data_IF_788596945164
#
_entry.id   IF_788596945164
#
_cell.length_a   1.000
_cell.length_b   1.000
_cell.length_c   1.000
_cell.angle_alpha   90.00
_cell.angle_beta   90.00
_cell.angle_gamma   90.00
#
_symmetry.space_group_name_H-M   'P 1'
#
loop_
_entity.id
_entity.type
_entity.pdbx_description
1 polymer ?
#
# COMPACT_ATOMS: atom_id res chain seq x y z
N UNK A 1 3.45 16.42 -16.93
CA UNK A 1 2.94 15.99 -15.24
C UNK A 1 4.60 15.30 -14.78
N UNK A 2 5.65 15.12 -15.15
CA UNK A 2 7.01 14.67 -15.05
C UNK A 2 7.50 15.47 -12.85
N UNK A 3 7.14 17.15 -13.30
CA UNK A 3 7.17 17.80 -12.09
C UNK A 3 6.47 17.07 -10.78
N UNK A 4 4.88 17.20 -11.28
CA UNK A 4 3.58 16.60 -9.97
C UNK A 4 4.50 15.05 -9.88
N UNK A 5 4.80 14.11 -10.48
CA UNK A 5 4.94 12.72 -9.98
C UNK A 5 6.76 13.06 -9.62
N UNK A 6 7.45 13.96 -9.41
CA UNK A 6 8.94 13.76 -8.68
C UNK A 6 8.61 14.29 -7.68
N UNK A 7 7.84 15.65 -7.11
CA UNK A 7 7.16 16.59 -6.50
C UNK A 7 5.90 16.44 -6.19
N UNK A 8 4.90 15.11 -6.02
CA UNK A 8 3.64 15.63 -5.79
C UNK A 8 3.59 16.48 -4.61
N UNK A 9 2.50 17.43 -3.97
CA UNK A 9 1.81 18.80 -3.70
C UNK A 9 2.67 19.92 -4.02
N UNK A 10 3.40 19.85 -5.18
CA UNK A 10 3.94 21.02 -5.92
C UNK A 10 2.98 21.74 -5.71
N UNK A 11 2.75 23.17 -5.34
CA UNK A 11 1.65 24.11 -5.22
C UNK A 11 1.46 25.14 -6.85
N UNK A 12 0.34 25.02 -7.10
CA UNK A 12 -0.31 25.75 -8.44
C UNK A 12 0.76 27.24 -8.71
N UNK A 13 0.75 27.90 -7.64
CA UNK A 13 1.54 29.33 -7.88
C UNK A 13 3.24 28.65 -8.14
N UNK A 14 3.58 27.76 -7.47
CA UNK A 14 5.12 27.20 -8.05
C UNK A 14 5.21 27.03 -9.69
N UNK A 15 4.27 26.14 -9.96
CA UNK A 15 4.17 26.03 -11.42
C UNK A 15 3.91 27.19 -12.69
N UNK A 16 3.13 27.80 -11.76
CA UNK A 16 3.00 29.41 -12.71
C UNK A 16 4.81 30.59 -12.55
N UNK A 17 5.48 29.96 -11.61
CA UNK A 17 6.35 30.53 -11.44
C UNK A 17 7.61 30.15 -12.20
N UNK A 18 7.60 29.06 -12.67
CA UNK A 18 8.28 28.01 -13.04
C UNK A 18 7.33 28.14 -14.84
N UNK A 19 7.14 29.14 -15.28
CA UNK A 19 6.21 29.43 -16.71
C UNK A 19 5.74 28.37 -16.89
N UNK A 20 4.85 27.08 -16.59
CA UNK A 20 3.87 26.32 -17.00
C UNK A 20 2.88 27.02 -17.55
N UNK A 21 1.53 26.92 -18.48
CA UNK A 21 0.49 27.48 -18.92
C UNK A 21 -0.57 27.25 -18.26
N UNK A 22 -1.43 27.98 -17.36
CA UNK A 22 -2.52 28.05 -16.70
C UNK A 22 -3.47 27.55 -17.53
N UNK A 23 -3.91 27.26 -18.43
CA UNK A 23 -5.34 26.81 -19.63
C UNK A 23 -4.36 25.57 -19.32
N UNK A 24 -3.78 24.75 -19.92
CA UNK A 24 -2.98 23.12 -19.43
C UNK A 24 -3.03 22.72 -18.39
N UNK A 25 -2.52 23.45 -17.30
CA UNK A 25 -2.92 23.25 -16.07
C UNK A 25 -4.65 23.01 -15.41
N UNK A 26 -5.03 23.77 -15.87
CA UNK A 26 -6.25 23.74 -15.92
C UNK A 26 -7.06 22.89 -16.23
N UNK A 27 -7.30 22.52 -17.54
CA UNK A 27 -7.43 21.64 -18.43
C UNK A 27 -6.87 20.06 -18.27
N UNK A 28 -5.82 20.24 -17.24
CA UNK A 28 -5.08 18.82 -16.62
C UNK A 28 -6.30 18.41 -15.11
N UNK A 29 -6.58 19.36 -14.53
CA UNK A 29 -7.53 19.18 -13.42
C UNK A 29 -8.84 18.74 -13.70
N UNK A 30 -9.34 19.55 -15.32
CA UNK A 30 -10.72 19.41 -15.49
C UNK A 30 -10.78 18.15 -15.98
N UNK A 31 -10.06 17.31 -16.63
CA UNK A 31 -9.81 15.99 -17.14
C UNK A 31 -9.63 14.90 -15.80
N UNK A 32 -9.30 15.29 -14.83
CA UNK A 32 -8.95 14.44 -13.89
C UNK A 32 -7.93 13.38 -13.93
N UNK A 33 -6.62 14.10 -14.83
CA UNK A 33 -5.18 13.51 -14.80
C UNK A 33 -4.63 14.55 -13.73
N UNK A 34 -4.73 15.38 -13.11
CA UNK A 34 -4.43 15.72 -12.12
C UNK A 34 -5.66 16.12 -10.63
N UNK A 35 -4.93 15.62 -9.74
CA UNK A 35 -6.27 16.00 -8.76
C UNK A 35 -5.73 17.11 -7.53
N UNK A 36 -6.86 18.15 -7.44
CA UNK A 36 -6.62 18.70 -6.27
C UNK A 36 -7.84 18.95 -5.09
N UNK A 37 -7.66 18.79 -4.21
CA UNK A 37 -8.40 19.24 -3.28
C UNK A 37 -9.26 19.90 -3.20
N UNK A 38 -10.08 20.33 -3.92
CA UNK A 38 -10.81 21.70 -4.45
C UNK A 38 -11.80 21.96 -2.89
N UNK A 39 -11.56 21.38 -1.96
CA UNK A 39 -12.47 21.39 -0.23
C UNK A 39 -11.70 22.17 0.20
N UNK A 40 -9.89 22.32 0.37
CA UNK A 40 -9.23 22.18 1.22
C UNK A 40 -8.47 23.87 0.56
N UNK A 41 -8.63 24.54 -0.93
CA UNK A 41 -8.22 25.86 -1.01
C UNK A 41 -9.04 25.79 -2.44
N UNK A 42 -9.60 26.97 -2.62
CA UNK A 42 -10.13 27.54 -3.99
C UNK A 42 -9.15 27.65 -5.37
N UNK A 43 -9.13 27.68 -6.34
CA UNK A 43 -7.94 27.74 -7.43
C UNK A 43 -7.70 28.89 -8.04
N UNK A 44 -8.92 29.65 -7.75
CA UNK A 44 -8.65 31.64 -8.72
C UNK A 44 -8.19 32.33 -7.43
N UNK A 45 -8.17 31.86 -6.33
CA UNK A 45 -7.78 33.24 -4.85
C UNK A 45 -7.07 32.69 -4.28
N UNK A 46 -6.28 31.10 -3.91
CA UNK A 46 -5.54 30.47 -3.08
C UNK A 46 -4.32 29.73 -4.17
N UNK A 47 -3.57 29.90 -5.16
CA UNK A 47 -2.92 28.92 -5.90
C UNK A 47 -1.55 29.20 -5.06
N UNK A 48 -1.41 29.52 -4.02
CA UNK A 48 0.07 29.28 -3.11
C UNK A 48 -0.20 28.23 -2.21
N UNK A 49 -1.89 27.67 -1.93
CA UNK A 49 -2.66 26.65 -1.33
C UNK A 49 -2.58 25.35 -1.96
N UNK A 50 -3.35 25.86 -3.40
CA UNK A 50 -3.45 24.69 -3.67
C UNK A 50 -2.08 23.88 -4.38
N UNK A 51 -2.13 22.87 -3.69
CA UNK A 51 -1.70 21.60 -4.13
C UNK A 51 -1.95 20.42 -5.23
N UNK A 52 -1.50 20.33 -6.14
CA UNK A 52 -1.14 19.25 -6.97
C UNK A 52 -0.90 18.00 -7.37
N UNK A 53 -1.76 17.05 -7.50
CA UNK A 53 -1.31 15.49 -6.89
C UNK A 53 -1.13 14.87 -8.43
N UNK A 54 -1.16 13.56 -8.53
CA UNK A 54 -1.19 13.07 -9.97
C UNK A 54 -2.92 11.96 -9.56
N UNK A 55 -2.95 11.93 -8.11
CA UNK A 55 -4.01 11.02 -7.73
C UNK A 55 -4.40 11.02 -6.54
N UNK A 56 -5.71 10.80 -5.59
CA UNK A 56 -6.16 11.02 -4.75
C UNK A 56 -5.49 10.36 -3.81
N UNK A 57 -4.92 8.90 -3.94
CA UNK A 57 -3.54 8.31 -3.45
C UNK A 57 -2.52 8.91 -3.08
N UNK A 58 -2.15 9.55 -4.22
CA UNK A 58 -0.26 9.99 -3.90
C UNK A 58 -0.93 11.61 -3.01
N UNK A 59 -2.23 12.31 -3.01
CA UNK A 59 -2.53 13.51 -2.20
C UNK A 59 -2.41 12.44 -0.76
N UNK A 60 -3.08 11.46 -0.41
CA UNK A 60 -2.83 10.94 0.57
C UNK A 60 -1.66 10.58 1.45
N UNK A 61 -0.80 9.54 0.80
CA UNK A 61 0.61 9.33 0.54
C UNK A 61 1.40 10.51 1.35
N UNK A 62 1.38 11.89 0.75
CA UNK A 62 2.13 13.07 1.39
C UNK A 62 1.59 13.68 2.77
N UNK A 63 2.55 13.99 3.67
CA UNK A 63 2.16 14.81 4.63
C UNK A 63 1.61 16.30 4.26
N UNK A 64 0.43 16.84 4.43
CA UNK A 64 -0.12 17.90 3.77
C UNK A 64 0.34 19.00 5.70
N UNK A 65 1.20 20.01 5.19
CA UNK A 65 1.35 20.94 6.11
C UNK A 65 0.06 21.33 6.40
N UNK A 66 -0.47 21.26 7.65
CA UNK A 66 -1.89 22.79 7.77
C UNK A 66 -0.89 23.51 8.22
N UNK A 67 -1.78 24.64 8.52
CA UNK A 67 -0.97 26.31 8.40
C UNK A 67 -1.15 26.07 10.46
N UNK A 68 -0.03 26.21 11.05
CA UNK A 68 -0.24 26.69 12.58
C UNK A 68 0.03 28.05 12.67
N UNK A 69 -0.86 29.53 12.51
CA UNK A 69 -0.70 30.66 13.03
C UNK A 69 -0.38 30.42 14.76
N UNK A 70 0.66 30.88 14.79
CA UNK A 70 1.41 31.09 16.07
C UNK A 70 1.18 30.53 17.43
N UNK A 71 1.26 30.00 18.26
CA UNK A 71 2.30 30.06 19.96
C UNK A 71 3.47 29.62 19.80
N UNK A 72 4.36 30.30 20.81
CA UNK A 72 5.92 30.36 20.95
C UNK A 72 6.11 29.15 21.43
N UNK A 73 7.39 28.72 21.21
CA UNK A 73 8.69 27.97 21.94
C UNK A 73 7.88 26.85 22.36
N UNK A 74 8.64 25.71 22.31
CA UNK A 74 9.35 24.11 22.95
C UNK A 74 7.76 22.64 22.99
N UNK A 75 7.62 22.48 21.60
CA UNK A 75 7.32 21.26 21.48
C UNK A 75 6.39 21.38 20.00
N UNK A 76 7.24 20.93 19.14
CA UNK A 76 6.47 21.14 17.97
C UNK A 76 5.41 19.80 17.75
N UNK A 77 4.28 19.60 18.20
CA UNK A 77 3.03 19.05 18.08
C UNK A 77 2.60 19.38 16.67
N UNK A 78 3.33 18.84 15.64
CA UNK A 78 2.77 18.79 14.34
C UNK A 78 1.63 17.60 15.06
N UNK A 79 0.31 17.76 14.47
CA UNK A 79 -0.80 17.00 14.11
C UNK A 79 -0.86 16.28 13.27
N UNK A 80 0.10 15.22 13.52
CA UNK A 80 0.54 13.85 12.15
C UNK A 80 -0.87 13.67 12.22
N UNK A 81 -1.96 13.18 11.04
CA UNK A 81 -2.74 11.82 10.86
C UNK A 81 -2.56 10.64 11.26
N UNK A 82 -2.63 10.25 12.08
CA UNK A 82 -1.92 9.03 12.48
C UNK A 82 -2.20 8.19 11.44
N UNK A 83 -0.91 6.97 11.02
CA UNK A 83 -1.09 5.77 10.18
C UNK A 83 -0.74 4.67 11.24
N UNK A 84 -0.72 3.72 10.40
CA UNK A 84 -0.31 2.10 11.00
C UNK A 84 1.31 2.07 11.49
N UNK A 85 1.56 2.11 12.78
CA UNK A 85 2.55 2.25 13.22
C UNK A 85 3.00 2.89 14.37
N UNK A 86 1.85 4.62 13.65
CA UNK A 86 2.27 6.07 14.70
C UNK A 86 1.90 5.32 16.44
N UNK A 87 2.76 6.21 16.86
CA UNK A 87 2.63 6.14 18.26
C UNK A 87 1.73 7.74 18.55
N UNK A 88 0.71 7.59 19.55
CA UNK A 88 -0.08 8.55 19.65
C UNK A 88 0.26 8.64 21.51
N UNK A 89 -0.77 9.29 22.28
CA UNK A 89 -1.19 9.89 23.68
C UNK A 89 -2.48 9.35 23.34
N UNK A 90 -3.26 8.99 24.40
CA UNK A 90 -4.26 9.32 24.75
C UNK A 90 -4.61 8.91 26.35
N UNK A 91 -5.26 9.85 27.14
CA UNK A 91 -5.20 10.01 28.41
C UNK A 91 -4.02 9.68 29.13
N UNK A 92 -2.78 10.75 28.73
CA UNK A 92 -1.58 10.50 28.95
C UNK A 92 -0.52 9.44 28.80
N UNK A 93 -1.19 7.93 28.32
CA UNK A 93 -0.88 6.54 28.24
C UNK A 93 -0.24 6.64 26.88
N UNK A 94 1.06 6.32 26.49
CA UNK A 94 1.20 6.07 25.53
C UNK A 94 1.18 5.01 24.29
N UNK A 95 -0.30 4.70 23.30
CA UNK A 95 -0.40 4.11 22.35
C UNK A 95 -0.07 3.93 21.06
N UNK A 96 -0.13 2.95 20.38
CA UNK A 96 0.40 2.59 18.78
C UNK A 96 -0.55 2.19 18.18
N UNK A 97 -0.67 2.86 17.29
CA UNK A 97 -1.67 2.41 16.36
C UNK A 97 -1.28 1.17 15.24
N UNK A 98 -1.88 -0.26 15.77
CA UNK A 98 -1.27 -1.59 15.29
C UNK A 98 -2.29 -1.64 13.81
N UNK A 99 -3.17 -1.09 13.25
CA UNK A 99 -4.17 -1.42 12.68
C UNK A 99 -5.46 0.14 12.20
N UNK A 100 -5.37 0.50 10.52
CA UNK A 100 -6.28 2.10 11.14
C UNK A 100 -6.85 0.93 9.72
N UNK A 101 -8.17 0.09 10.21
CA UNK A 101 -9.11 -0.59 9.32
C UNK A 101 -10.09 0.46 8.83
N UNK A 102 -10.95 0.75 7.99
CA UNK A 102 -12.50 1.17 7.71
C UNK A 102 -13.39 1.30 8.33
N UNK A 103 -13.23 0.33 9.68
CA UNK A 103 -14.50 0.30 10.79
C UNK A 103 -13.70 0.54 12.13
N UNK A 104 -12.34 0.02 12.24
CA UNK A 104 -11.97 -0.60 13.29
C UNK A 104 -10.30 0.00 13.19
N UNK A 105 -9.99 1.03 14.74
CA UNK A 105 -8.39 0.92 14.71
C UNK A 105 -7.97 0.21 15.97
N UNK A 106 -7.08 -0.63 15.59
CA UNK A 106 -6.37 -1.07 16.81
C UNK A 106 -5.40 -0.26 17.49
N UNK A 107 -5.50 0.16 18.80
CA UNK A 107 -4.58 0.41 19.65
C UNK A 107 -3.45 -0.49 20.77
N UNK A 108 -2.13 -0.17 20.74
CA UNK A 108 -1.56 -0.80 21.71
C UNK A 108 -0.77 -0.15 22.58
N UNK A 109 -0.63 -0.40 23.92
CA UNK A 109 0.56 0.35 24.94
C UNK A 109 0.89 -0.61 25.61
N UNK A 110 2.08 -0.85 26.14
CA UNK A 110 3.13 -1.47 27.05
C UNK A 110 2.57 -0.81 28.56
N UNK A 111 1.84 -2.31 28.82
CA UNK A 111 2.74 -3.62 29.14
C UNK A 111 1.65 -4.48 28.59
N UNK A 112 1.28 -4.05 27.25
CA UNK A 112 0.56 -5.07 26.22
C UNK A 112 -0.91 -5.23 26.22
N UNK A 113 -1.52 -4.04 26.49
CA UNK A 113 -2.91 -3.56 26.00
C UNK A 113 -3.34 -3.56 25.09
N UNK A 114 -4.05 -4.04 24.49
CA UNK A 114 -4.54 -3.85 23.14
C UNK A 114 -6.07 -3.71 22.66
N UNK A 115 -6.29 -2.52 22.48
CA UNK A 115 -7.64 -1.78 22.65
C UNK A 115 -8.34 -1.80 20.67
N UNK A 116 -9.61 -2.49 20.35
CA UNK A 116 -9.90 -1.67 19.33
C UNK A 116 -10.95 -0.76 19.43
N UNK A 117 -10.74 0.30 19.13
CA UNK A 117 -11.86 1.64 18.48
C UNK A 117 -12.55 1.53 17.23
N UNK A 118 -14.11 2.48 17.36
CA UNK A 118 -14.36 2.29 16.17
C UNK A 118 -13.83 3.28 15.38
N UNK A 119 -13.54 3.47 14.05
CA UNK A 119 -13.20 4.35 13.51
C UNK A 119 -13.76 5.56 13.51
N UNK A 120 -14.98 5.70 14.04
CA UNK A 120 -15.75 7.37 14.13
C UNK A 120 -14.86 7.62 15.42
N UNK A 121 -15.25 6.86 16.56
CA UNK A 121 -14.65 7.12 17.62
C UNK A 121 -13.41 7.51 17.95
N UNK A 122 -12.44 6.95 17.31
CA UNK A 122 -11.42 7.48 17.14
C UNK A 122 -10.99 8.57 16.33
N UNK A 123 -11.72 8.77 15.07
CA UNK A 123 -11.46 9.95 14.84
C UNK A 123 -12.59 11.04 15.50
N UNK A 124 -12.94 11.30 16.48
CA UNK A 124 -13.87 12.20 17.25
C UNK A 124 -12.60 12.44 17.91
N UNK A 125 -12.33 11.16 19.06
CA UNK A 125 -10.96 11.54 19.89
C UNK A 125 -9.64 11.82 19.53
N UNK A 126 -9.61 12.22 18.09
CA UNK A 126 -8.34 12.85 17.69
C UNK A 126 -9.32 14.45 17.50
N UNK A 127 -9.87 14.65 16.60
CA UNK A 127 -10.86 16.04 16.57
C UNK A 127 -11.08 16.36 18.03
N UNK A 128 -11.32 15.84 18.63
CA UNK A 128 -11.39 16.40 20.10
C UNK A 128 -10.53 16.20 21.35
N UNK A 129 -8.87 16.69 20.47
CA UNK A 129 -8.23 16.51 20.87
C UNK A 129 -7.19 16.05 22.30
N UNK A 130 -7.91 14.52 22.87
CA UNK A 130 -8.34 13.55 23.54
C UNK A 130 -6.99 12.83 23.07
N UNK A 131 -7.19 12.25 21.86
CA UNK A 131 -5.95 11.43 21.31
C UNK A 131 -4.61 12.31 20.33
N UNK A 132 -3.46 12.75 20.91
CA UNK A 132 -2.42 13.43 20.06
C UNK A 132 -1.64 12.57 19.98
N UNK A 133 -0.83 12.91 18.51
CA UNK A 133 -0.12 12.44 17.98
C UNK A 133 1.43 12.65 18.03
N UNK A 134 2.52 11.32 18.58
CA UNK A 134 3.74 11.42 18.58
C UNK A 134 4.54 10.96 17.45
N UNK A 135 5.22 12.76 17.41
CA UNK A 135 5.92 12.40 15.61
C UNK A 135 7.34 12.24 16.04
N UNK A 136 7.91 10.85 16.41
CA UNK A 136 9.06 10.41 17.06
C UNK A 136 9.50 9.94 15.71
N UNK A 137 10.47 10.59 15.08
CA UNK A 137 11.15 9.84 14.11
C UNK A 137 12.53 9.21 14.75
N UNK A 138 12.06 8.13 15.34
CA UNK A 138 13.08 6.92 16.29
C UNK A 138 13.34 5.81 15.12
N UNK A 139 14.68 6.02 14.38
CA UNK A 139 15.35 5.11 13.57
C UNK A 139 15.31 3.32 13.91
N UNK A 140 14.87 3.16 14.68
CA UNK A 140 15.30 1.38 15.51
C UNK A 140 14.67 0.88 15.27
N UNK A 141 13.26 1.13 15.48
CA UNK A 141 12.30 0.02 15.46
C UNK A 141 11.52 -0.04 14.40
N UNK A 142 11.75 0.55 13.40
CA UNK A 142 11.65 0.12 11.61
C UNK A 142 11.22 -1.52 11.13
N UNK A 143 12.11 -2.33 11.96
CA UNK A 143 12.66 -3.60 11.32
C UNK A 143 11.33 -4.84 12.13
N UNK A 144 10.96 -4.38 13.38
CA UNK A 144 10.00 -4.62 14.01
C UNK A 144 8.80 -5.20 13.35
N UNK A 145 8.32 -4.11 12.98
CA UNK A 145 6.95 -3.94 12.27
C UNK A 145 6.83 -4.11 10.51
N UNK A 146 7.40 -4.27 9.77
CA UNK A 146 7.69 -4.85 8.49
C UNK A 146 6.47 -5.70 8.57
N UNK A 147 6.38 -7.23 8.82
CA UNK A 147 5.60 -7.87 8.81
C UNK A 147 4.13 -7.42 9.56
N UNK A 148 3.63 -6.41 10.34
CA UNK A 148 2.01 -5.90 9.99
C UNK A 148 2.24 -5.18 8.84
N UNK A 149 2.82 -4.13 8.49
CA UNK A 149 3.10 -3.11 7.19
C UNK A 149 2.37 -3.94 6.54
N UNK A 150 3.27 -5.44 6.24
CA UNK A 150 3.21 -5.99 5.01
C UNK A 150 1.52 -7.09 4.84
N UNK A 151 0.70 -7.16 6.11
CA UNK A 151 -0.15 -8.09 6.28
C UNK A 151 -1.29 -7.63 5.55
N UNK A 152 -2.04 -8.04 5.19
CA UNK A 152 -3.56 -8.12 4.70
C UNK A 152 -4.58 -7.48 5.49
N UNK A 153 -5.53 -6.27 5.44
CA UNK A 153 -6.88 -5.70 6.10
C UNK A 153 -7.64 -7.12 6.99
N UNK A 154 -7.20 -8.56 5.76
CA UNK A 154 -8.08 -9.53 6.58
C UNK A 154 -7.11 -10.05 7.34
N UNK A 155 -5.59 -10.48 7.18
CA UNK A 155 -5.06 -10.87 8.34
C UNK A 155 -5.21 -10.26 9.45
N UNK A 156 -4.61 -8.83 9.64
CA UNK A 156 -5.10 -8.26 10.90
C UNK A 156 -6.52 -8.49 11.39
N UNK A 157 -7.31 -8.51 10.93
CA UNK A 157 -8.77 -8.67 11.31
C UNK A 157 -9.15 -10.16 11.96
N UNK A 158 -8.54 -11.24 11.22
CA UNK A 158 -8.38 -12.37 11.86
C UNK A 158 -7.39 -12.40 12.88
N UNK A 159 -6.11 -12.07 13.43
CA UNK A 159 -5.71 -11.37 14.00
C UNK A 159 -6.13 -10.99 15.42
N UNK A 160 -7.06 -10.06 15.11
CA UNK A 160 -7.57 -8.87 15.90
C UNK A 160 -8.99 -10.29 16.79
N UNK A 161 -9.77 -10.87 15.94
CA UNK A 161 -10.46 -12.04 16.18
C UNK A 161 -9.55 -13.15 17.50
N UNK A 162 -8.19 -13.98 16.92
CA UNK A 162 -7.67 -14.60 17.76
C UNK A 162 -7.15 -14.21 19.03
N UNK A 163 -6.66 -12.75 18.95
CA UNK A 163 -6.49 -12.36 20.12
C UNK A 163 -8.12 -11.72 21.17
N UNK A 164 -9.09 -11.40 21.04
CA UNK A 164 -10.15 -11.15 21.00
C UNK A 164 -10.07 -12.53 22.27
N UNK A 165 -9.76 -14.13 21.73
CA UNK A 165 -10.02 -15.13 21.87
C UNK A 165 -9.32 -15.38 23.11
N UNK A 166 -7.81 -15.45 23.05
CA UNK A 166 -6.85 -15.71 23.95
C UNK A 166 -6.37 -14.75 25.09
N UNK A 167 -7.01 -13.25 24.80
CA UNK A 167 -6.19 -12.44 25.67
C UNK A 167 -6.35 -12.96 26.84
N UNK A 168 -7.91 -12.48 27.18
CA UNK A 168 -8.23 -13.20 28.32
C UNK A 168 -7.76 -14.72 29.26
N UNK A 169 -7.02 -15.33 28.60
CA UNK A 169 -6.41 -16.40 29.27
C UNK A 169 -5.19 -16.02 29.69
N UNK A 170 -4.39 -15.53 28.32
CA UNK A 170 -2.85 -14.60 28.68
C UNK A 170 -2.58 -13.79 30.22
N UNK A 171 -3.82 -13.28 30.57
CA UNK A 171 -3.74 -12.41 31.44
C UNK A 171 -4.40 -13.18 32.50
N UNK A 172 -5.01 -14.17 32.56
CA UNK A 172 -4.98 -15.32 34.04
C UNK A 172 -6.82 -14.62 33.80
N UNK A 173 -7.39 -13.81 33.49
CA UNK A 173 -9.08 -13.24 33.71
C UNK A 173 -9.89 -14.64 33.37
N UNK A 174 -9.80 -15.69 32.82
CA UNK A 174 -10.65 -16.17 32.29
C UNK A 174 -9.88 -17.94 32.06
N UNK A 175 -10.85 -18.85 31.89
CA UNK A 175 -10.53 -20.30 31.58
C UNK A 175 -10.41 -20.67 29.88
N UNK A 176 -9.70 -21.04 29.48
CA UNK A 176 -9.70 -21.44 28.16
C UNK A 176 -10.99 -21.41 27.71
N UNK A 177 -11.26 -20.44 25.95
CA UNK A 177 -12.41 -20.66 25.53
C UNK A 177 -13.06 -21.91 24.88
N UNK A 178 -13.79 -22.42 25.34
CA UNK A 178 -14.21 -23.68 24.56
C UNK A 178 -14.90 -23.54 23.27
N UNK A 179 -15.11 -22.40 22.36
CA UNK A 179 -15.99 -22.18 21.54
C UNK A 179 -14.77 -22.96 20.41
N UNK A 180 -13.31 -22.67 20.65
CA UNK A 180 -12.58 -22.66 19.91
C UNK A 180 -11.81 -24.34 19.83
N UNK A 181 -11.24 -25.16 18.79
CA UNK A 181 -10.72 -26.44 19.21
C UNK A 181 -9.32 -26.02 20.51
N UNK A 182 -8.97 -27.21 21.13
CA UNK A 182 -8.26 -27.16 22.16
C UNK A 182 -7.13 -26.83 21.39
N UNK A 183 -6.51 -27.81 20.17
CA UNK A 183 -5.50 -27.75 19.40
C UNK A 183 -5.03 -25.70 18.77
N UNK A 184 -6.18 -25.51 18.17
CA UNK A 184 -6.41 -24.43 17.58
C UNK A 184 -6.20 -23.32 18.66
N UNK A 185 -6.31 -23.33 20.04
CA UNK A 185 -5.93 -22.33 21.13
C UNK A 185 -4.90 -22.29 21.31
N UNK A 186 -4.52 -23.44 21.82
CA UNK A 186 -2.83 -23.29 22.40
C UNK A 186 -2.01 -23.54 21.26
N UNK A 187 -2.20 -24.29 20.07
CA UNK A 187 -1.11 -23.31 19.45
C UNK A 187 -1.00 -21.85 18.86
N UNK A 188 -2.21 -20.76 19.00
CA UNK A 188 -1.99 -19.40 19.23
C UNK A 188 -1.51 -18.95 20.24
N UNK A 189 -1.81 -19.48 21.88
CA UNK A 189 -1.10 -19.20 22.72
C UNK A 189 0.65 -19.28 22.25
N UNK A 190 0.51 -20.38 22.02
CA UNK A 190 2.68 -20.43 21.48
C UNK A 190 2.76 -19.51 20.41
N UNK A 191 2.04 -19.48 19.75
CA UNK A 191 2.83 -18.72 19.20
C UNK A 191 2.90 -17.13 19.37
N UNK A 192 1.88 -16.58 20.30
CA UNK A 192 2.09 -15.73 21.05
C UNK A 192 3.34 -15.47 22.17
N UNK A 193 3.45 -16.46 22.48
CA UNK A 193 4.98 -16.50 23.28
C UNK A 193 6.05 -16.42 22.83
N UNK A 194 5.99 -17.51 21.51
CA UNK A 194 7.18 -17.36 20.41
C UNK A 194 7.47 -15.83 19.96
N UNK A 195 6.24 -15.50 19.50
CA UNK A 195 6.58 -14.07 18.60
C UNK A 195 7.04 -12.78 19.83
N UNK A 196 6.41 -13.04 21.61
CA UNK A 196 7.29 -12.15 22.18
C UNK A 196 8.62 -12.68 22.67
N UNK A 197 9.09 -13.61 22.40
CA UNK A 197 10.78 -13.98 22.78
C UNK A 197 11.29 -14.04 21.68
N UNK A 198 10.99 -13.51 20.37
CA UNK A 198 11.69 -13.37 18.96
C UNK A 198 11.44 -12.51 18.95
N UNK A 199 10.38 -11.61 18.83
CA UNK A 199 9.97 -9.95 18.21
C UNK A 199 9.84 -9.22 18.99
N UNK A 200 9.64 -9.51 20.61
CA UNK A 200 9.41 -8.78 21.57
C UNK A 200 7.94 -8.36 21.64
N UNK A 201 6.85 -8.87 20.54
CA UNK A 201 5.31 -8.46 20.39
C UNK A 201 4.91 -9.78 20.33
N UNK A 202 3.83 -10.51 21.28
CA UNK A 202 3.14 -11.31 20.92
C UNK A 202 1.88 -11.74 20.22
N UNK A 203 1.33 -9.95 19.90
CA UNK A 203 0.33 -10.12 18.77
C UNK A 203 0.67 -10.53 17.62
N UNK A 204 2.16 -10.39 17.26
CA UNK A 204 2.83 -10.71 15.68
C UNK A 204 2.13 -12.02 15.59
N UNK A 205 2.75 -13.12 16.48
CA UNK A 205 2.54 -14.39 16.28
C UNK A 205 0.78 -14.94 16.23
N UNK A 206 -0.13 -14.21 16.09
CA UNK A 206 -1.41 -14.41 15.74
C UNK A 206 -1.88 -13.87 13.99
N UNK A 207 -0.81 -13.09 13.17
CA UNK A 207 -1.06 -12.56 12.07
C UNK A 207 -1.04 -14.04 11.42
N UNK A 208 -2.00 -14.33 10.67
CA UNK A 208 -2.37 -15.65 9.68
C UNK A 208 -1.00 -15.06 8.75
N UNK A 209 -0.40 -16.42 8.05
CA UNK A 209 0.75 -16.79 7.49
C UNK A 209 0.44 -16.72 6.12
N UNK A 210 -0.62 -16.19 5.60
CA UNK A 210 -1.47 -16.49 4.48
C UNK A 210 -0.98 -16.08 3.37
N UNK A 211 0.09 -14.96 3.42
CA UNK A 211 0.81 -14.39 1.90
C UNK A 211 1.55 -15.52 1.88
N UNK A 212 1.94 -16.44 3.12
CA UNK A 212 3.54 -17.61 3.08
C UNK A 212 2.72 -18.46 2.40
N UNK A 213 1.71 -19.17 2.46
CA UNK A 213 0.75 -20.23 1.95
C UNK A 213 1.10 -20.48 0.65
N UNK A 214 0.92 -21.40 -0.07
CA UNK A 214 0.69 -21.80 -1.67
C UNK A 214 1.93 -21.64 -2.29
N UNK A 215 2.00 -22.94 -3.39
CA UNK A 215 3.04 -23.08 -4.19
C UNK A 215 2.92 -21.39 -5.11
N UNK A 216 3.84 -21.08 -5.35
CA UNK A 216 4.07 -20.01 -5.90
C UNK A 216 5.13 -19.95 -7.34
N UNK A 217 5.45 -20.95 -7.55
CA UNK A 217 6.45 -21.65 -7.76
C UNK A 217 5.47 -21.39 -9.70
N UNK A 218 6.13 -21.57 -10.49
CA UNK A 218 5.96 -21.38 -11.89
C UNK A 218 5.63 -23.32 -12.38
N UNK A 219 4.29 -23.59 -12.46
CA UNK A 219 4.01 -24.78 -12.90
C UNK A 219 4.36 -25.17 -14.52
N UNK A 220 5.14 -23.98 -15.60
CA UNK A 220 5.34 -24.32 -16.55
C UNK A 220 6.64 -24.36 -16.95
N UNK A 221 7.15 -25.93 -17.25
CA UNK A 221 8.52 -25.93 -17.61
C UNK A 221 9.61 -24.59 -18.36
N UNK A 222 10.41 -24.31 -17.49
CA UNK A 222 11.61 -23.48 -17.89
C UNK A 222 11.87 -22.94 -19.31
N UNK A 223 12.22 -24.66 -19.90
CA UNK A 223 11.80 -24.37 -21.58
C UNK A 223 10.51 -23.63 -22.09
N UNK A 224 9.19 -23.72 -21.51
CA UNK A 224 8.04 -23.66 -21.93
C UNK A 224 7.99 -21.32 -21.91
N UNK A 225 8.80 -20.93 -20.69
CA UNK A 225 8.93 -19.86 -20.16
C UNK A 225 9.88 -18.91 -20.65
N UNK A 226 11.05 -19.63 -21.24
CA UNK A 226 11.64 -19.37 -22.79
C UNK A 226 11.33 -18.55 -23.94
N UNK A 227 10.42 -19.73 -24.53
CA UNK A 227 9.65 -19.92 -25.33
C UNK A 227 8.69 -18.81 -25.53
N UNK A 228 8.13 -18.40 -24.42
CA UNK A 228 7.05 -17.51 -24.57
C UNK A 228 8.17 -16.24 -24.46
N UNK A 229 8.93 -16.43 -23.45
CA UNK A 229 9.80 -14.78 -23.75
C UNK A 229 10.55 -14.92 -25.00
N UNK A 230 10.69 -15.34 -25.42
CA UNK A 230 11.52 -15.07 -27.11
C UNK A 230 9.90 -14.83 -28.20
N UNK A 231 9.18 -15.61 -27.90
CA UNK A 231 7.67 -15.58 -28.62
C UNK A 231 7.54 -13.90 -29.05
N UNK A 232 6.93 -13.63 -27.48
CA UNK A 232 6.87 -12.48 -26.94
C UNK A 232 7.76 -10.91 -27.68
N UNK A 233 8.91 -11.12 -27.27
CA UNK A 233 9.96 -10.56 -27.70
C UNK A 233 10.38 -10.86 -29.49
N UNK A 234 10.58 -11.53 -30.36
CA UNK A 234 10.28 -11.41 -31.12
C UNK A 234 9.88 -11.43 -32.31
N UNK A 235 8.45 -11.89 -31.83
CA UNK A 235 7.02 -11.80 -32.88
C UNK A 235 5.85 -10.69 -32.37
N UNK A 236 5.77 -10.85 -31.07
CA UNK A 236 4.58 -10.14 -31.06
C UNK A 236 5.56 -8.09 -30.42
N UNK A 237 6.91 -7.90 -29.76
CA UNK A 237 6.88 -6.52 -29.58
C UNK A 237 8.25 -6.60 -30.95
N UNK A 238 7.42 -6.61 -32.30
CA UNK A 238 7.75 -5.83 -33.19
C UNK A 238 7.14 -5.16 -33.98
N UNK A 239 7.76 -3.92 -34.81
CA UNK A 239 7.07 -3.54 -36.02
C UNK A 239 6.19 -3.86 -36.78
N UNK A 240 6.50 -4.89 -37.17
CA UNK A 240 5.19 -5.94 -37.57
C UNK A 240 3.76 -6.17 -37.21
N UNK A 241 3.90 -5.52 -35.76
CA UNK A 241 2.63 -5.30 -35.01
C UNK A 241 1.69 -6.55 -35.16
N UNK A 242 1.80 -7.72 -35.15
CA UNK A 242 1.37 -8.86 -34.34
C UNK A 242 0.11 -9.34 -34.28
N UNK A 243 -0.53 -9.82 -34.04
CA UNK A 243 -1.65 -10.03 -33.09
C UNK A 243 -1.16 -10.75 -32.39
N UNK A 244 -1.83 -11.11 -30.97
CA UNK A 244 -1.71 -11.70 -29.81
C UNK A 244 -2.11 -13.39 -30.53
N UNK A 245 -3.19 -13.87 -30.99
CA UNK A 245 -3.71 -15.18 -31.22
C UNK A 245 -2.97 -15.59 -32.57
N UNK A 246 -1.61 -14.61 -33.31
CA UNK A 246 -0.90 -15.33 -34.57
C UNK A 246 0.41 -15.47 -33.31
N UNK A 247 1.07 -15.03 -32.97
CA UNK A 247 2.17 -14.89 -32.24
C UNK A 247 1.57 -16.07 -31.14
N UNK A 248 0.68 -16.52 -30.49
CA UNK A 248 0.28 -17.50 -29.73
C UNK A 248 0.30 -19.10 -30.57
N UNK A 249 -0.02 -18.77 -31.70
CA UNK A 249 -0.08 -19.81 -32.69
C UNK A 249 0.98 -20.46 -33.41
N UNK A 250 2.09 -19.23 -33.22
CA UNK A 250 3.52 -19.40 -33.59
C UNK A 250 3.94 -20.47 -32.11
N UNK A 251 3.60 -19.89 -31.13
CA UNK A 251 4.60 -20.16 -30.09
C UNK A 251 3.99 -22.00 -29.45
N UNK A 252 2.51 -21.74 -29.79
CA UNK A 252 2.39 -23.24 -29.70
C UNK A 252 2.88 -24.25 -30.51
N UNK A 253 3.00 -24.18 -31.99
CA UNK A 253 3.84 -24.85 -32.85
C UNK A 253 5.50 -25.31 -32.07
N UNK A 254 5.79 -24.25 -31.71
CA UNK A 254 7.19 -24.15 -30.86
C UNK A 254 7.42 -25.25 -29.79
N UNK A 255 6.54 -25.18 -28.98
CA UNK A 255 6.27 -25.74 -28.02
C UNK A 255 6.16 -27.01 -28.34
N UNK A 256 5.39 -27.66 -29.66
CA UNK A 256 5.47 -29.11 -29.64
C UNK A 256 6.06 -29.81 -30.59
N UNK A 257 7.12 -28.44 -31.12
CA UNK A 257 8.62 -29.04 -32.10
C UNK A 257 9.97 -29.39 -31.06
N UNK A 258 9.98 -28.71 -29.72
CA UNK A 258 10.61 -28.59 -28.65
C UNK A 258 10.02 -29.98 -27.49
N UNK A 259 8.62 -30.17 -27.90
CA UNK A 259 8.28 -30.89 -27.00
C UNK A 259 7.96 -31.04 -25.94
N UNK A 260 7.77 -29.32 -25.31
CA UNK A 260 7.36 -28.97 -24.85
C UNK A 260 6.15 -28.88 -24.05
N UNK A 261 5.64 -28.25 -22.47
CA UNK A 261 4.20 -27.89 -22.16
C UNK A 261 3.79 -26.89 -22.83
N UNK A 262 2.52 -27.13 -23.64
CA UNK A 262 1.86 -25.66 -24.36
C UNK A 262 1.31 -25.15 -23.07
N UNK A 263 1.74 -23.51 -23.12
CA UNK A 263 0.77 -22.82 -22.17
C UNK A 263 -1.03 -22.29 -22.18
N UNK A 264 -1.57 -22.42 -21.76
CA UNK A 264 -2.97 -22.05 -22.24
C UNK A 264 -2.81 -20.53 -22.45
N UNK A 265 -4.11 -20.02 -23.65
CA UNK A 265 -3.69 -18.83 -24.17
C UNK A 265 -3.78 -17.79 -23.02
N UNK A 266 -4.81 -18.02 -21.74
CA UNK A 266 -4.99 -17.09 -20.66
C UNK A 266 -3.55 -16.78 -20.20
N UNK A 267 -2.79 -18.10 -19.92
CA UNK A 267 -1.67 -17.61 -19.23
C UNK A 267 -0.19 -16.97 -19.93
N UNK A 268 -0.61 -17.10 -21.72
CA UNK A 268 0.27 -16.33 -22.53
C UNK A 268 0.13 -15.29 -22.57
N UNK A 269 -1.48 -14.44 -22.94
CA UNK A 269 -1.87 -13.32 -22.23
C UNK A 269 -1.30 -12.44 -21.25
N UNK A 270 -1.43 -12.94 -19.98
CA UNK A 270 -0.78 -12.50 -18.47
C UNK A 270 0.93 -12.19 -18.86
N UNK A 271 1.58 -12.81 -19.16
CA UNK A 271 3.03 -13.25 -19.73
C UNK A 271 3.00 -11.75 -20.77
N UNK A 272 2.31 -11.72 -21.36
CA UNK A 272 2.43 -10.47 -22.95
C UNK A 272 1.94 -8.91 -21.93
N UNK A 273 0.90 -8.97 -20.80
CA UNK A 273 0.60 -7.89 -20.17
C UNK A 273 1.13 -7.57 -19.00
N UNK A 274 2.09 -8.55 -19.08
CA UNK A 274 3.12 -8.31 -17.64
C UNK A 274 4.31 -7.20 -17.78
N UNK A 275 3.88 -7.20 -19.41
CA UNK A 275 5.37 -6.45 -20.15
C UNK A 275 5.18 -5.14 -19.60
N UNK A 276 6.52 -4.15 -19.63
CA UNK A 276 6.46 -2.67 -19.30
C UNK A 276 5.65 -2.12 -20.64
N UNK A 277 3.91 -1.64 -20.59
CA UNK A 277 3.53 -0.75 -21.81
C UNK A 277 4.15 0.10 -22.24
N UNK A 278 5.22 0.95 -21.69
CA UNK A 278 6.44 1.73 -22.78
C UNK A 278 6.75 0.91 -23.45
N UNK A 279 7.84 0.24 -23.62
CA UNK A 279 9.25 -0.93 -23.77
C UNK A 279 8.33 -1.59 -24.76
N UNK A 280 6.97 -2.02 -24.51
CA UNK A 280 6.10 -2.60 -25.79
C UNK A 280 5.46 -2.04 -26.97
N UNK A 281 5.17 -0.85 -26.37
CA UNK A 281 4.46 0.32 -27.10
C UNK A 281 5.70 1.19 -27.99
N UNK A 282 6.63 0.71 -27.60
CA UNK A 282 7.89 1.57 -27.95
C UNK A 282 8.26 1.17 -29.52
N UNK A 283 8.69 -0.63 -28.89
CA UNK A 283 8.97 -1.05 -29.51
C UNK A 283 8.10 -1.72 -31.16
N UNK A 284 6.46 -1.93 -30.85
CA UNK A 284 5.37 -2.11 -31.93
C UNK A 284 5.60 -1.05 -32.46
N UNK A 285 5.02 0.35 -31.70
CA UNK A 285 3.96 1.31 -32.66
C UNK A 285 4.77 2.64 -32.75
N UNK A 286 6.52 2.82 -31.92
CA UNK A 286 7.38 3.93 -32.13
C UNK A 286 7.24 4.39 -31.09
N UNK A 287 8.35 5.59 -30.76
CA UNK A 287 8.67 6.59 -29.33
C UNK A 287 6.99 7.05 -29.46
N UNK A 288 6.53 8.18 -30.51
CA UNK A 288 5.39 8.78 -30.30
C UNK A 288 4.36 7.90 -29.51
N UNK A 289 4.23 6.71 -29.99
CA UNK A 289 2.92 5.92 -29.55
C UNK A 289 3.23 5.22 -27.87
N UNK A 290 4.54 5.62 -27.74
CA UNK A 290 4.67 4.67 -26.35
C UNK A 290 4.44 5.90 -25.45
N UNK A 291 4.90 7.30 -26.28
CA UNK A 291 4.98 8.74 -25.15
C UNK A 291 3.45 8.92 -24.35
N UNK A 292 2.34 7.90 -24.57
CA UNK A 292 1.30 8.12 -23.64
C UNK A 292 1.45 7.19 -22.08
N UNK A 293 2.43 6.37 -22.15
CA UNK A 293 2.77 5.26 -21.29
C UNK A 293 4.18 5.47 -20.40
N UNK A 294 5.29 6.82 -20.73
CA UNK A 294 5.80 7.24 -20.40
C UNK A 294 6.23 7.13 -19.17
N UNK A 295 6.54 6.71 -18.00
CA UNK A 295 6.75 7.38 -16.56
C UNK A 295 6.92 8.47 -16.61
N UNK A 296 6.22 9.56 -15.53
CA UNK A 296 6.53 10.77 -15.73
C UNK A 296 7.27 10.41 -14.39
N UNK A 297 8.64 11.47 -14.80
CA UNK A 297 9.86 11.53 -13.90
C UNK A 297 9.38 12.80 -13.09
#
# INVERSE_FOLDING_TARGET
MGLVATQPGITLSKLLELQFKPDEIYRLIATKKLYVDLSAADLASEAKKVQLFLSVETAYSIPQPIKSENFGDTNNQILVKPTVGSQIIWDGIDWRVLNLGSTEVTLLNSPQNVINLSITVFEELISSEKITVISNKTQNQSQIYSEIIDASESDCAEANRRYRIVAPYLIGSSPRNKNVPRSSFYRWIQSWKEAEQTKGYGYLGLLPQNSKKGNRQSKLPTLTLKLMDEYIAQDYETYKQKGKRAVYGALVNACQQQNTTVPSYKTFLKFCNSRPDYEQTKKRQGSRAAYKYEPFY
#
